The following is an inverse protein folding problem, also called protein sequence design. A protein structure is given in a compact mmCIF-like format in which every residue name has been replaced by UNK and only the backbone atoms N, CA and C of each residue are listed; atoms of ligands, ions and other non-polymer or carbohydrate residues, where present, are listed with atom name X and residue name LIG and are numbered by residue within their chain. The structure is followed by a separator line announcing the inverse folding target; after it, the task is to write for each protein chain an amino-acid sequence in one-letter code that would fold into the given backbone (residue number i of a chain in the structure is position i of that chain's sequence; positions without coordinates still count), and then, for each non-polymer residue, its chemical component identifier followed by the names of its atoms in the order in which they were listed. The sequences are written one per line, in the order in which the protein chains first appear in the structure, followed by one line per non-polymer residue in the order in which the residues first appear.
data_IF_355360614429
#
_entry.id   IF_355360614429
#
_cell.length_a   1.000
_cell.length_b   1.000
_cell.length_c   1.000
_cell.angle_alpha   90.00
_cell.angle_beta   90.00
_cell.angle_gamma   90.00
#
_symmetry.space_group_name_H-M   'P 1'
#
loop_
_entity.id
_entity.type
_entity.pdbx_description
1 polymer ?
#
# COMPACT_ATOMS: atom_id res chain seq x y z
N UNK A 1 8.65 58.51 31.83
CA UNK A 1 9.10 57.72 32.44
C UNK A 1 7.96 56.07 31.83
N UNK A 2 9.50 55.16 31.16
CA UNK A 2 9.53 54.36 30.61
C UNK A 2 8.77 53.05 30.95
N UNK A 3 8.75 52.41 30.00
CA UNK A 3 8.02 51.42 29.16
C UNK A 3 9.46 50.17 29.12
N UNK A 4 9.13 48.97 30.15
CA UNK A 4 9.88 47.77 30.35
C UNK A 4 9.39 47.23 31.57
N UNK A 5 9.26 45.74 30.61
CA UNK A 5 8.78 44.69 31.19
C UNK A 5 7.47 43.99 31.09
N UNK A 6 7.84 42.79 29.69
CA UNK A 6 7.16 42.16 29.61
C UNK A 6 7.38 41.43 28.60
N UNK A 7 8.35 40.56 28.02
CA UNK A 7 9.30 39.35 27.81
C UNK A 7 9.94 38.44 28.19
N UNK A 8 8.97 37.31 28.10
CA UNK A 8 9.86 36.12 29.27
C UNK A 8 8.61 34.99 29.97
N UNK A 9 8.27 34.51 28.54
CA UNK A 9 7.48 32.96 28.76
C UNK A 9 8.25 31.90 28.03
N UNK A 10 8.75 31.09 28.28
CA UNK A 10 9.65 29.95 27.70
C UNK A 10 9.14 29.51 26.56
N UNK A 11 9.17 28.93 25.15
CA UNK A 11 8.92 28.15 24.05
C UNK A 11 8.97 26.83 25.12
N UNK A 12 8.13 26.13 25.81
CA UNK A 12 8.39 25.06 25.69
C UNK A 12 8.95 23.67 24.76
N UNK A 13 9.83 23.32 24.46
CA UNK A 13 10.14 22.61 23.64
C UNK A 13 9.52 21.52 23.45
N UNK A 14 9.30 21.69 22.01
CA UNK A 14 8.81 19.86 21.25
C UNK A 14 9.55 19.34 21.24
N UNK A 15 9.36 17.94 21.95
CA UNK A 15 10.48 16.90 21.89
C UNK A 15 10.00 16.23 20.78
N UNK A 16 10.93 16.19 19.97
CA UNK A 16 10.52 15.87 18.54
C UNK A 16 11.20 14.25 18.83
N UNK A 17 9.93 13.04 18.45
CA UNK A 17 10.65 11.75 18.55
C UNK A 17 11.37 11.06 16.73
N UNK A 18 11.88 11.03 16.93
CA UNK A 18 13.22 10.38 15.76
C UNK A 18 12.73 9.01 15.59
N UNK A 19 12.61 8.54 14.28
CA UNK A 19 12.04 7.24 14.35
C UNK A 19 13.84 5.86 14.17
N UNK A 20 14.53 6.85 14.12
CA UNK A 20 15.71 6.09 13.88
C UNK A 20 16.82 6.34 15.38
N UNK A 21 15.68 5.84 16.61
CA UNK A 21 16.28 4.84 17.43
C UNK A 21 17.32 3.78 17.23
N UNK A 22 18.63 3.67 16.81
CA UNK A 22 19.28 2.65 16.49
C UNK A 22 18.78 1.57 17.50
N UNK A 23 18.28 0.28 16.63
CA UNK A 23 17.75 -1.16 17.52
C UNK A 23 19.27 -1.78 17.53
N UNK A 24 19.34 -2.64 19.10
CA UNK A 24 20.73 -2.87 18.83
C UNK A 24 21.09 -4.31 17.81
N UNK A 25 22.32 -4.16 17.72
CA UNK A 25 22.61 -5.61 16.68
C UNK A 25 22.36 -6.66 16.28
N UNK A 26 21.81 -7.36 17.40
CA UNK A 26 20.77 -8.21 16.94
C UNK A 26 20.09 -7.91 18.62
N UNK A 27 18.88 -8.41 18.14
CA UNK A 27 16.98 -7.82 18.51
C UNK A 27 17.01 -9.49 19.03
N UNK A 28 17.21 -10.41 18.67
CA UNK A 28 16.90 -11.68 18.76
C UNK A 28 15.24 -12.24 18.25
N UNK A 29 14.91 -10.85 16.94
CA UNK A 29 13.57 -11.09 16.00
C UNK A 29 13.85 -11.73 15.07
N UNK A 30 12.55 -12.69 14.78
CA UNK A 30 12.74 -13.60 13.44
C UNK A 30 12.88 -12.66 12.44
N UNK A 31 13.96 -13.49 11.42
CA UNK A 31 14.21 -12.80 10.36
C UNK A 31 13.83 -14.14 9.02
N UNK A 32 13.84 -13.48 7.82
CA UNK A 32 13.99 -14.18 6.48
C UNK A 32 12.47 -14.84 6.44
N UNK A 33 11.83 -15.77 5.55
CA UNK A 33 10.73 -15.91 5.52
C UNK A 33 10.08 -17.09 6.38
N UNK A 34 9.00 -16.69 6.34
CA UNK A 34 7.63 -17.92 7.64
C UNK A 34 6.29 -17.98 7.21
N UNK A 35 6.03 -19.12 7.98
CA UNK A 35 4.36 -19.12 7.83
C UNK A 35 3.95 -19.17 9.54
N UNK A 36 3.42 -17.79 9.93
CA UNK A 36 3.13 -17.65 11.05
C UNK A 36 1.46 -17.64 11.49
N UNK A 37 1.20 -18.73 12.07
CA UNK A 37 0.04 -18.65 12.74
C UNK A 37 0.03 -17.56 13.66
N UNK A 38 -1.20 -16.51 13.19
CA UNK A 38 -2.10 -15.66 13.49
C UNK A 38 -3.74 -15.69 13.53
N UNK A 39 -4.22 -15.24 14.42
CA UNK A 39 -5.30 -15.58 14.83
C UNK A 39 -5.80 -17.10 14.37
N UNK A 40 -7.01 -16.88 13.19
CA UNK A 40 -7.10 -18.49 12.15
C UNK A 40 -6.70 -18.79 10.88
N UNK A 41 -5.23 -18.08 10.85
CA UNK A 41 -4.85 -17.86 10.01
C UNK A 41 -3.38 -18.23 9.95
N UNK A 42 -2.52 -19.02 8.99
CA UNK A 42 -1.10 -18.63 8.80
C UNK A 42 -0.62 -17.92 7.97
N UNK A 43 0.11 -16.74 7.97
CA UNK A 43 0.04 -15.81 7.30
C UNK A 43 1.64 -15.97 6.99
N UNK A 44 1.75 -16.26 5.52
CA UNK A 44 3.13 -15.87 4.78
C UNK A 44 4.04 -14.56 5.00
N UNK A 45 5.07 -14.47 5.92
CA UNK A 45 5.59 -13.34 6.14
C UNK A 45 7.30 -13.42 5.81
N UNK A 46 8.11 -12.19 4.92
CA UNK A 46 9.59 -12.68 5.17
C UNK A 46 10.03 -11.23 5.52
N UNK A 47 10.78 -11.23 6.36
CA UNK A 47 11.40 -10.09 7.64
C UNK A 47 12.89 -9.56 7.40
N UNK A 48 12.99 -8.88 7.34
CA UNK A 48 14.27 -8.28 6.18
C UNK A 48 15.00 -7.06 6.65
N UNK A 49 16.19 -6.53 7.19
CA UNK A 49 16.85 -6.07 7.48
C UNK A 49 16.89 -5.47 9.01
N UNK A 50 17.19 -4.32 9.79
CA UNK A 50 17.19 -3.62 11.12
C UNK A 50 16.75 -2.34 11.36
N UNK A 51 15.95 -2.48 12.38
CA UNK A 51 16.20 -0.99 12.68
C UNK A 51 14.11 -0.67 12.83
N UNK A 52 13.68 0.64 12.56
CA UNK A 52 12.02 1.07 12.73
C UNK A 52 11.31 -0.14 11.95
N UNK A 53 10.42 -0.62 12.44
CA UNK A 53 9.67 -1.86 11.85
C UNK A 53 8.07 -0.79 10.88
N UNK A 54 8.52 -1.15 9.49
CA UNK A 54 7.69 -1.03 8.19
C UNK A 54 6.74 -2.22 7.31
N UNK A 55 6.09 -2.45 7.82
CA UNK A 55 5.21 -3.39 7.02
C UNK A 55 4.51 -3.13 6.01
N UNK A 56 4.34 -4.09 5.26
CA UNK A 56 4.36 -3.81 3.31
C UNK A 56 3.39 -4.24 2.82
N UNK A 57 1.72 -4.03 2.89
CA UNK A 57 0.48 -4.07 2.45
C UNK A 57 0.56 -4.64 0.75
N UNK A 58 0.90 -5.34 0.33
CA UNK A 58 0.41 -5.44 -1.14
C UNK A 58 -0.82 -5.13 -2.09
N UNK A 59 -0.34 -5.01 -3.16
CA UNK A 59 -1.41 -4.52 -4.06
C UNK A 59 -2.32 -5.89 -4.02
N UNK A 60 -2.94 -5.50 -5.67
CA UNK A 60 -3.65 -6.53 -6.22
C UNK A 60 -4.69 -7.88 -5.47
N UNK A 61 -5.28 -7.69 -4.94
CA UNK A 61 -6.30 -9.03 -3.89
C UNK A 61 -6.08 -10.34 -4.48
N UNK A 62 -5.04 -10.73 -4.90
CA UNK A 62 -5.10 -12.05 -5.97
C UNK A 62 -3.29 -12.65 -6.04
N UNK A 63 -2.30 -11.43 -5.86
CA UNK A 63 -0.92 -11.52 -5.83
C UNK A 63 -0.02 -11.87 -4.07
N UNK A 64 1.06 -11.48 -4.57
CA UNK A 64 1.37 -11.65 -2.89
C UNK A 64 2.38 -10.52 -2.76
N UNK A 65 3.28 -10.61 -1.71
CA UNK A 65 4.21 -9.22 -1.31
C UNK A 65 5.22 -9.21 -2.54
N UNK A 66 5.35 -10.16 -3.67
CA UNK A 66 6.22 -9.59 -4.81
C UNK A 66 6.33 -8.49 -5.35
N UNK A 67 5.39 -7.97 -6.03
CA UNK A 67 5.29 -7.28 -6.26
C UNK A 67 5.75 -6.19 -5.70
N UNK A 68 5.89 -5.73 -4.60
CA UNK A 68 6.73 -4.74 -3.26
C UNK A 68 8.27 -5.06 -2.70
N UNK A 69 8.76 -6.38 -4.03
CA UNK A 69 10.69 -6.28 -3.59
C UNK A 69 11.00 -5.53 -4.10
N UNK A 70 10.85 -4.04 -4.91
CA UNK A 70 12.07 -3.08 -5.07
C UNK A 70 11.78 -2.15 -3.37
N UNK A 71 10.92 -2.63 -2.35
CA UNK A 71 11.29 -1.84 -1.37
C UNK A 71 12.09 -3.02 -0.31
N UNK A 72 12.71 -3.73 -0.65
CA UNK A 72 14.23 -4.31 0.18
C UNK A 72 15.18 -3.71 0.00
N UNK A 73 15.20 -2.68 -0.89
CA UNK A 73 15.89 -1.69 -0.42
C UNK A 73 15.99 -0.64 0.58
N UNK A 74 14.59 -0.91 1.61
CA UNK A 74 14.94 -0.11 2.84
C UNK A 74 15.91 -0.78 3.72
N UNK A 75 15.41 -1.55 3.74
CA UNK A 75 16.23 -3.13 4.77
C UNK A 75 17.55 -2.75 5.60
N UNK A 76 17.95 -1.93 4.94
CA UNK A 76 19.61 -1.09 5.22
C UNK A 76 19.42 0.29 6.74
N UNK A 77 17.92 0.26 6.74
CA UNK A 77 17.56 1.41 7.19
C UNK A 77 16.35 0.89 8.76
N UNK A 78 15.29 -0.20 8.06
CA UNK A 78 14.20 -0.28 8.46
C UNK A 78 14.48 -1.73 8.87
N UNK A 79 13.43 -2.04 9.77
CA UNK A 79 13.28 -4.16 9.51
C UNK A 79 11.63 -3.92 8.55
N UNK A 80 11.71 -4.24 7.90
CA UNK A 80 10.84 -4.44 6.60
C UNK A 80 10.09 -5.96 6.58
N UNK A 81 8.90 -5.95 6.84
CA UNK A 81 8.07 -6.90 6.94
C UNK A 81 7.21 -6.95 5.14
N UNK A 82 7.61 -7.68 5.13
CA UNK A 82 6.95 -7.82 4.05
C UNK A 82 5.63 -9.32 4.39
N UNK A 83 4.21 -9.08 3.74
CA UNK A 83 3.24 -10.48 3.95
C UNK A 83 2.40 -10.37 3.19
N UNK A 84 1.95 -11.83 2.75
CA UNK A 84 0.87 -11.76 1.69
C UNK A 84 -0.65 -11.43 2.87
N UNK A 85 -1.69 -11.46 2.64
CA UNK A 85 -2.92 -11.28 3.72
C UNK A 85 -3.15 -12.19 3.15
N UNK A 86 -4.23 -12.53 4.29
CA UNK A 86 -5.67 -13.90 3.88
C UNK A 86 -6.04 -13.74 2.65
N UNK A 87 -6.38 -15.31 2.26
CA UNK A 87 -6.40 -15.98 1.10
C UNK A 87 -6.01 -15.21 0.03
N UNK A 88 -4.19 -14.67 -0.02
CA UNK A 88 -3.42 -14.26 -1.18
C UNK A 88 -2.51 -14.83 -0.81
N UNK A 89 -1.29 -15.06 -1.94
CA UNK A 89 -0.01 -15.92 -2.26
C UNK A 89 -0.03 -16.92 -1.64
N UNK A 90 0.59 -16.99 -0.57
CA UNK A 90 0.87 -18.40 0.22
C UNK A 90 0.61 -18.09 1.32
N UNK A 91 -0.63 -17.12 1.89
CA UNK A 91 -1.08 -17.26 3.40
C UNK A 91 -2.05 -18.35 2.93
N UNK A 92 -2.57 -18.75 4.02
CA UNK A 92 -3.43 -20.61 3.90
C UNK A 92 -4.30 -20.51 5.34
N UNK A 93 -5.25 -21.30 5.13
CA UNK A 93 -5.88 -21.62 6.34
C UNK A 93 -7.83 -20.59 6.38
N UNK A 94 -7.59 -19.82 5.50
CA UNK A 94 -8.94 -19.16 5.82
C UNK A 94 -9.45 -19.13 4.51
N UNK A 95 -11.04 -19.05 4.25
CA UNK A 95 -11.97 -19.07 3.16
C UNK A 95 -11.98 -17.84 2.63
N UNK A 96 -12.18 -17.88 1.06
CA UNK A 96 -12.48 -16.71 0.17
C UNK A 96 -13.18 -15.47 1.64
N UNK A 97 -14.40 -16.19 1.58
CA UNK A 97 -15.50 -15.59 2.52
C UNK A 97 -15.31 -14.48 3.93
N UNK A 98 -13.96 -15.36 3.72
CA UNK A 98 -13.41 -14.65 5.49
C UNK A 98 -12.36 -13.04 5.19
N UNK A 99 -12.43 -12.81 4.03
CA UNK A 99 -11.57 -11.83 3.24
C UNK A 99 -12.08 -10.54 3.79
N UNK A 100 -12.74 -9.70 4.74
CA UNK A 100 -13.03 -8.47 5.15
C UNK A 100 -12.32 -7.76 5.59
N UNK A 101 -12.17 -6.47 5.33
CA UNK A 101 -11.39 -5.13 5.76
C UNK A 101 -11.41 -5.31 7.23
N UNK A 102 -11.84 -5.94 8.12
CA UNK A 102 -11.79 -6.07 9.50
C UNK A 102 -11.11 -7.45 9.77
N UNK A 103 -11.37 -8.28 8.56
CA UNK A 103 -9.93 -9.48 9.77
C UNK A 103 -8.73 -9.55 8.82
N UNK A 104 -8.62 -8.52 7.48
CA UNK A 104 -7.02 -8.18 6.82
C UNK A 104 -6.67 -7.15 7.67
N UNK A 105 -7.25 -6.34 8.21
CA UNK A 105 -6.45 -5.29 9.52
C UNK A 105 -6.17 -6.35 10.60
N UNK A 106 -7.12 -6.60 11.29
CA UNK A 106 -6.64 -8.14 12.29
C UNK A 106 -6.31 -8.51 12.29
N UNK A 107 -5.79 -9.13 11.14
CA UNK A 107 -4.50 -10.12 10.92
C UNK A 107 -3.30 -9.28 11.16
N UNK A 108 -3.02 -7.98 10.52
CA UNK A 108 -1.95 -7.19 10.63
C UNK A 108 -1.68 -6.78 11.66
N UNK A 109 -2.42 -6.37 12.87
CA UNK A 109 -2.39 -5.87 14.21
C UNK A 109 -1.62 -7.36 14.39
N UNK A 110 -2.56 -8.48 14.41
CA UNK A 110 -2.13 -9.65 14.92
C UNK A 110 -0.56 -10.01 14.35
N UNK A 111 -0.37 -10.14 13.63
CA UNK A 111 0.85 -10.21 13.21
C UNK A 111 2.32 -9.16 14.07
N UNK A 112 2.00 -7.75 13.95
CA UNK A 112 2.62 -6.73 14.89
C UNK A 112 3.04 -7.07 15.99
N UNK A 113 1.72 -7.94 16.80
CA UNK A 113 1.83 -8.24 17.94
C UNK A 113 2.89 -9.83 18.01
N UNK A 114 2.87 -10.49 17.19
CA UNK A 114 3.42 -11.69 17.36
C UNK A 114 4.53 -11.30 16.88
N UNK A 115 5.41 -10.54 15.98
CA UNK A 115 6.59 -9.74 15.75
C UNK A 115 7.46 -8.83 16.85
N UNK A 116 6.36 -9.16 18.09
CA UNK A 116 6.48 -7.99 19.44
C UNK A 116 7.40 -6.46 19.50
N UNK A 117 6.69 -6.02 17.95
CA UNK A 117 7.07 -4.51 17.82
C UNK A 117 5.40 -3.68 18.54
N UNK A 118 5.95 -2.98 19.37
CA UNK A 118 5.14 -1.67 20.05
C UNK A 118 4.13 -0.78 19.24
N UNK A 119 4.82 -0.31 18.00
CA UNK A 119 4.34 0.13 16.99
C UNK A 119 4.89 -0.09 15.67
N UNK A 120 4.91 0.11 14.29
CA UNK A 120 5.07 0.05 13.45
C UNK A 120 4.39 1.48 12.01
N UNK A 121 5.52 1.98 11.24
CA UNK A 121 5.25 1.94 9.60
C UNK A 121 4.69 1.07 8.82
N UNK A 122 3.33 2.03 8.35
CA UNK A 122 2.72 0.91 6.91
C UNK A 122 2.99 1.48 5.76
N UNK A 123 3.21 0.87 4.70
CA UNK A 123 3.27 0.98 3.63
C UNK A 123 2.11 0.50 2.51
N UNK A 124 0.64 0.96 2.20
CA UNK A 124 0.55 0.33 1.24
C UNK A 124 -0.11 0.99 -0.18
N UNK A 125 0.11 -0.15 -0.84
CA UNK A 125 0.04 -0.40 -2.49
C UNK A 125 -1.17 -0.40 -3.17
N UNK A 126 -1.71 0.26 -3.86
CA UNK A 126 -3.37 -0.07 -4.47
C UNK A 126 -4.41 -0.79 -3.92
N UNK A 127 -4.76 -2.46 -3.66
CA UNK A 127 -5.78 -2.41 -2.53
C UNK A 127 -4.84 -2.70 -1.02
N UNK A 128 -3.59 -2.94 -1.31
CA UNK A 128 -2.92 -2.76 -0.24
C UNK A 128 -3.12 -1.25 0.71
N UNK A 129 -3.06 -0.32 0.10
CA UNK A 129 -3.58 1.23 0.26
C UNK A 129 -5.05 1.04 1.02
N UNK A 130 -5.81 0.45 0.86
CA UNK A 130 -7.54 0.37 1.19
C UNK A 130 -7.29 -0.40 2.64
N UNK A 131 -6.41 -1.06 2.61
CA UNK A 131 -6.28 -2.03 3.83
C UNK A 131 -5.49 -1.09 4.83
N UNK A 132 -4.31 -0.61 4.31
CA UNK A 132 -3.61 0.26 5.56
C UNK A 132 -4.53 1.28 5.37
N UNK A 133 -5.70 2.23 4.56
CA UNK A 133 -6.40 3.36 5.29
C UNK A 133 -7.26 2.49 6.33
N UNK A 134 -7.88 1.27 6.24
CA UNK A 134 -9.25 0.65 7.52
C UNK A 134 -7.88 0.21 8.29
N UNK A 135 -6.68 0.21 8.20
CA UNK A 135 -5.89 -0.28 9.75
C UNK A 135 -5.63 0.87 10.10
N UNK A 136 -5.28 2.16 9.56
CA UNK A 136 -5.25 3.37 10.32
C UNK A 136 -6.51 3.87 11.15
N UNK A 137 -7.70 3.89 10.71
CA UNK A 137 -8.88 4.01 11.51
C UNK A 137 -9.06 3.10 12.53
N UNK A 138 -8.40 1.68 12.23
CA UNK A 138 -9.29 0.81 13.61
C UNK A 138 -8.29 0.58 14.17
N UNK A 139 -6.85 0.95 14.13
CA UNK A 139 -5.67 0.54 14.86
C UNK A 139 -4.43 1.50 15.29
N UNK A 140 -5.25 2.87 15.37
CA UNK A 140 -4.64 4.54 15.39
C UNK A 140 -3.25 4.34 16.48
N UNK A 141 -3.44 3.56 17.53
CA UNK A 141 -2.17 3.40 18.71
C UNK A 141 -1.32 2.74 18.34
N UNK A 142 -1.47 1.76 17.27
CA UNK A 142 -0.46 0.88 16.64
C UNK A 142 0.52 1.51 15.52
N UNK A 143 0.00 2.50 15.29
CA UNK A 143 0.32 2.86 13.72
C UNK A 143 1.16 4.29 14.17
N UNK A 144 2.84 4.21 13.65
CA UNK A 144 3.14 5.33 13.72
C UNK A 144 3.53 6.78 12.48
N UNK A 145 3.35 5.97 11.67
CA UNK A 145 3.36 6.92 9.90
C UNK A 145 2.63 5.74 8.94
N UNK A 146 1.68 6.42 8.09
CA UNK A 146 0.85 5.77 6.90
C UNK A 146 1.61 6.18 5.36
N UNK A 147 2.48 5.17 4.37
CA UNK A 147 2.57 5.68 3.23
C UNK A 147 1.37 4.86 2.53
N UNK A 148 0.68 5.96 1.66
CA UNK A 148 -0.24 5.41 0.19
C UNK A 148 0.62 5.28 -0.84
N UNK A 149 0.17 4.40 -1.58
CA UNK A 149 1.19 4.29 -3.19
C UNK A 149 0.25 3.99 -3.67
N UNK A 150 -0.27 4.58 -4.95
CA UNK A 150 -1.20 4.65 -5.95
C UNK A 150 -2.52 3.98 -5.28
N UNK A 151 -3.19 4.39 -4.81
CA UNK A 151 -4.52 3.98 -4.23
C UNK A 151 -5.44 5.12 -3.34
N UNK A 152 -6.49 4.86 -3.17
CA UNK A 152 -7.63 5.94 -2.88
C UNK A 152 -8.98 5.16 -2.18
N UNK A 153 -9.14 6.31 -1.45
CA UNK A 153 -10.12 6.08 0.05
C UNK A 153 -11.78 5.44 -0.35
N UNK A 154 -11.53 4.95 -1.53
CA UNK A 154 -13.06 4.84 -2.57
C UNK A 154 -12.94 3.59 -3.60
N UNK A 155 -13.80 2.90 -3.35
CA UNK A 155 -13.79 1.84 -4.88
C UNK A 155 -14.18 2.39 -6.24
N UNK A 156 -15.27 3.42 -6.15
CA UNK A 156 -15.33 3.69 -7.65
C UNK A 156 -14.13 4.38 -8.47
N UNK A 157 -13.27 4.67 -7.97
CA UNK A 157 -11.87 5.24 -8.74
C UNK A 157 -11.46 3.86 -9.73
N UNK A 158 -11.52 2.51 -8.72
CA UNK A 158 -10.90 1.09 -10.13
C UNK A 158 -12.10 0.88 -10.78
N UNK A 159 -13.24 0.93 -10.12
CA UNK A 159 -14.60 0.00 -10.53
C UNK A 159 -15.41 1.13 -11.73
N UNK A 160 -15.29 2.15 -11.63
CA UNK A 160 -16.20 3.00 -12.50
C UNK A 160 -15.14 4.12 -13.08
N UNK A 161 -14.12 4.70 -12.05
CA UNK A 161 -13.45 6.18 -13.38
C UNK A 161 -12.22 5.23 -13.93
N UNK A 162 -11.79 4.40 -13.82
CA UNK A 162 -10.81 3.88 -14.77
C UNK A 162 -11.01 3.45 -15.89
N UNK A 163 -12.23 2.51 -15.98
CA UNK A 163 -12.50 2.27 -17.34
C UNK A 163 -13.09 3.90 -18.03
N UNK A 164 -13.43 4.65 -17.57
CA UNK A 164 -13.88 5.95 -17.99
C UNK A 164 -12.73 6.76 -18.83
N UNK A 165 -11.62 6.61 -17.56
CA UNK A 165 -10.43 7.11 -18.12
C UNK A 165 -9.83 6.33 -19.31
N UNK A 166 -9.70 5.56 -19.56
CA UNK A 166 -8.85 4.93 -20.26
C UNK A 166 -9.92 4.87 -21.64
N UNK A 167 -10.89 5.07 -21.46
CA UNK A 167 -12.16 5.20 -22.46
C UNK A 167 -11.62 6.61 -23.49
N UNK A 168 -11.39 7.76 -22.43
CA UNK A 168 -10.78 9.45 -22.48
C UNK A 168 -9.07 9.14 -22.84
N UNK A 169 -8.48 8.17 -22.65
CA UNK A 169 -7.16 8.01 -23.37
C UNK A 169 -6.98 7.53 -24.55
N UNK A 170 -8.69 7.14 -25.81
CA UNK A 170 -8.78 6.65 -26.53
C UNK A 170 -8.37 4.96 -26.76
N UNK A 171 -8.34 4.32 -25.63
CA UNK A 171 -8.36 2.82 -25.44
C UNK A 171 -9.56 2.17 -26.37
N UNK A 172 -9.43 1.01 -26.59
CA UNK A 172 -10.70 0.38 -27.39
C UNK A 172 -12.29 -0.07 -26.62
N UNK A 173 -13.06 0.01 -27.45
CA UNK A 173 -13.97 -0.18 -26.36
C UNK A 173 -13.87 -1.33 -25.62
N UNK A 174 -13.53 -2.79 -26.52
CA UNK A 174 -12.89 -3.75 -25.55
C UNK A 174 -12.29 -4.20 -24.50
N UNK A 175 -10.95 -2.93 -24.51
CA UNK A 175 -10.02 -2.65 -23.42
C UNK A 175 -10.82 -2.14 -22.72
N UNK A 176 -11.68 -1.22 -22.65
CA UNK A 176 -12.64 -0.70 -21.67
C UNK A 176 -13.31 -1.58 -20.75
N UNK A 177 -14.18 -2.52 -21.99
CA UNK A 177 -15.06 -3.40 -21.12
C UNK A 177 -13.86 -4.52 -20.26
N UNK A 178 -12.87 -4.67 -20.72
CA UNK A 178 -12.03 -5.40 -20.42
C UNK A 178 -11.60 -5.08 -18.99
N UNK A 179 -11.26 -4.05 -18.49
CA UNK A 179 -10.43 -3.01 -17.44
C UNK A 179 -11.87 -3.24 -16.66
N UNK A 180 -13.28 -3.26 -16.86
CA UNK A 180 -14.47 -2.78 -16.57
C UNK A 180 -15.08 -4.08 -15.95
N UNK A 181 -14.69 -5.23 -16.44
CA UNK A 181 -14.69 -6.44 -15.87
C UNK A 181 -14.27 -7.20 -14.63
N UNK A 182 -12.76 -6.83 -15.23
CA UNK A 182 -11.88 -6.98 -14.53
C UNK A 182 -11.54 -6.15 -12.72
N UNK A 183 -11.81 -5.03 -12.91
CA UNK A 183 -12.08 -4.60 -11.31
C UNK A 183 -13.52 -5.10 -11.02
N UNK A 184 -14.31 -5.48 -11.07
CA UNK A 184 -16.43 -5.63 -11.05
C UNK A 184 -15.54 -7.36 -10.78
N UNK A 185 -14.66 -8.36 -10.97
CA UNK A 185 -14.65 -9.40 -10.51
C UNK A 185 -15.49 -10.13 -11.48
N UNK A 186 -16.03 -9.88 -12.69
CA UNK A 186 -16.97 -10.04 -13.00
C UNK A 186 -16.35 -10.91 -14.96
N UNK A 187 -15.49 -11.43 -14.09
CA UNK A 187 -15.13 -13.30 -14.72
C UNK A 187 -15.05 -14.54 -14.11
N UNK A 188 -14.95 -15.90 -15.28
CA UNK A 188 -14.76 -16.67 -13.87
C UNK A 188 -13.11 -17.13 -14.11
N UNK A 189 -12.73 -18.17 -12.56
CA UNK A 189 -11.24 -18.39 -11.84
C UNK A 189 -10.18 -18.89 -13.25
N UNK A 190 -10.94 -19.12 -14.33
CA UNK A 190 -9.75 -19.95 -15.63
C UNK A 190 -9.38 -18.52 -16.40
N UNK A 191 -10.77 -17.70 -16.31
CA UNK A 191 -10.70 -16.16 -17.31
C UNK A 191 -9.52 -15.27 -16.26
N UNK A 192 -9.00 -15.70 -15.55
CA UNK A 192 -8.34 -14.49 -14.52
C UNK A 192 -6.78 -14.56 -15.45
N UNK A 193 -5.94 -15.04 -15.69
CA UNK A 193 -4.95 -15.44 -16.77
C UNK A 193 -4.68 -14.94 -17.73
N UNK A 194 -5.55 -15.26 -18.60
CA UNK A 194 -6.01 -14.41 -19.89
C UNK A 194 -6.38 -13.34 -19.67
N UNK A 195 -7.08 -12.68 -18.93
CA UNK A 195 -7.52 -10.61 -19.11
C UNK A 195 -6.07 -10.51 -18.55
N UNK A 196 -5.72 -11.07 -17.30
CA UNK A 196 -4.20 -10.15 -17.18
C UNK A 196 -3.14 -10.00 -17.84
N UNK A 197 -2.71 -11.77 -18.58
CA UNK A 197 -1.76 -10.92 -19.55
C UNK A 197 -2.80 -9.94 -20.54
N UNK A 198 -3.54 -9.83 -21.10
CA UNK A 198 -3.87 -8.65 -21.99
C UNK A 198 -4.16 -7.43 -21.62
N UNK A 199 -4.04 -6.88 -20.12
CA UNK A 199 -3.91 -6.18 -19.90
C UNK A 199 -2.47 -5.20 -19.82
N UNK A 200 -1.62 -6.43 -19.20
CA UNK A 200 -0.44 -6.14 -18.88
C UNK A 200 0.36 -5.80 -21.06
N UNK A 201 -0.14 -6.80 -21.47
CA UNK A 201 0.60 -6.79 -22.74
C UNK A 201 -0.31 -5.52 -23.45
N UNK A 202 -1.32 -4.50 -23.07
CA UNK A 202 -1.79 -3.59 -23.40
C UNK A 202 -1.05 -1.99 -22.52
N UNK A 203 -0.12 -2.28 -21.88
CA UNK A 203 0.71 -1.46 -21.18
C UNK A 203 0.12 -0.43 -20.08
N UNK A 204 -1.13 -0.29 -19.61
CA UNK A 204 -2.44 0.20 -18.89
C UNK A 204 -1.28 0.74 -17.78
N UNK A 205 -1.27 -0.44 -16.98
CA UNK A 205 -0.57 -0.09 -15.78
C UNK A 205 0.68 0.97 -15.71
N UNK A 206 1.57 0.63 -17.00
CA UNK A 206 3.13 1.39 -16.54
C UNK A 206 2.96 2.44 -17.52
N UNK A 207 3.72 3.60 -16.97
CA UNK A 207 4.27 5.05 -18.25
C UNK A 207 5.32 4.58 -19.60
N UNK A 208 4.62 4.62 -20.74
CA UNK A 208 5.71 4.34 -22.01
C UNK A 208 6.07 3.15 -22.23
N UNK A 209 5.81 1.35 -21.42
CA UNK A 209 6.53 0.47 -21.44
C UNK A 209 6.79 0.23 -22.64
N UNK A 210 8.05 -0.23 -23.28
CA UNK A 210 8.32 -0.52 -24.01
C UNK A 210 8.44 -2.57 -23.68
N UNK A 211 8.08 -2.77 -25.21
CA UNK A 211 7.80 -4.38 -24.91
C UNK A 211 8.59 -5.42 -24.49
N UNK A 212 9.69 -4.92 -24.13
CA UNK A 212 10.81 -5.49 -23.48
C UNK A 212 10.85 -5.21 -21.98
N UNK A 213 10.34 -4.02 -21.70
CA UNK A 213 10.42 -3.73 -20.40
C UNK A 213 9.03 -4.83 -19.47
N UNK A 214 7.40 -4.69 -20.47
CA UNK A 214 6.71 -5.50 -20.25
C UNK A 214 7.14 -6.91 -20.05
N UNK A 215 8.00 -7.39 -21.04
CA UNK A 215 8.18 -8.69 -20.82
C UNK A 215 8.87 -9.43 -20.15
N UNK A 216 9.87 -8.56 -19.54
CA UNK A 216 10.73 -8.18 -18.45
C UNK A 216 9.99 -8.88 -16.71
N UNK A 217 9.30 -7.61 -17.03
CA UNK A 217 8.53 -7.12 -15.29
C UNK A 217 7.70 -8.71 -15.56
N UNK A 218 6.83 -9.32 -16.45
CA UNK A 218 6.13 -10.42 -16.64
C UNK A 218 7.04 -12.46 -16.55
N UNK A 219 8.33 -12.18 -16.84
CA UNK A 219 9.08 -13.26 -16.34
C UNK A 219 9.57 -13.13 -15.17
N UNK A 220 9.73 -11.92 -14.98
CA UNK A 220 10.48 -11.94 -13.09
C UNK A 220 9.34 -12.09 -11.95
N UNK A 221 8.37 -11.38 -12.41
CA UNK A 221 6.81 -11.13 -11.39
C UNK A 221 6.27 -12.73 -11.56
N UNK A 222 6.08 -13.35 -13.05
CA UNK A 222 5.10 -14.78 -13.02
C UNK A 222 5.80 -16.10 -12.46
N UNK A 223 7.06 -16.10 -12.58
CA UNK A 223 8.02 -16.81 -11.64
C UNK A 223 7.44 -17.17 -10.24
N UNK A 224 7.41 -15.86 -9.36
CA UNK A 224 7.66 -15.67 -8.17
C UNK A 224 6.51 -15.65 -7.41
N UNK A 225 5.28 -15.03 -8.01
CA UNK A 225 3.65 -14.73 -7.86
C UNK A 225 2.93 -15.58 -7.76
N UNK A 226 2.41 -15.96 -6.48
CA UNK A 226 1.32 -17.35 -6.43
C UNK A 226 0.04 -16.62 -6.26
N UNK A 227 -0.60 -16.67 -7.62
CA UNK A 227 -1.56 -15.73 -7.96
C UNK A 227 -3.47 -16.79 -7.44
N UNK A 228 -3.71 -15.99 -6.91
CA UNK A 228 -4.89 -16.60 -6.26
C UNK A 228 -6.28 -15.97 -6.67
N UNK A 229 -6.97 -16.10 -7.80
CA UNK A 229 -7.98 -15.71 -8.84
C UNK A 229 -9.28 -15.58 -8.34
N UNK A 230 -9.78 -16.22 -7.17
CA UNK A 230 -10.96 -16.25 -6.58
C UNK A 230 -10.82 -15.14 -5.29
N UNK A 231 -9.62 -14.74 -4.69
CA UNK A 231 -9.55 -13.70 -3.62
C UNK A 231 -10.08 -12.10 -4.90
N UNK A 232 -9.48 -12.48 -5.79
CA UNK A 232 -10.04 -10.87 -7.02
C UNK A 232 -11.34 -11.01 -7.45
N UNK A 233 -11.47 -11.97 -7.98
CA UNK A 233 -13.03 -11.99 -7.82
C UNK A 233 -13.94 -12.00 -6.58
N UNK A 234 -13.46 -11.99 -5.41
CA UNK A 234 -14.36 -12.14 -4.27
C UNK A 234 -14.33 -10.68 -3.68
N UNK A 235 -12.90 -9.92 -4.22
CA UNK A 235 -13.14 -8.19 -4.07
C UNK A 235 -13.45 -7.62 -4.49
N UNK A 236 -13.76 -7.66 -5.69
CA UNK A 236 -14.48 -6.93 -7.14
C UNK A 236 -15.99 -6.75 -6.55
N UNK A 237 -16.68 -8.07 -6.52
CA UNK A 237 -17.59 -8.46 -6.23
C UNK A 237 -18.51 -8.01 -4.73
N UNK A 238 -17.89 -8.52 -3.92
CA UNK A 238 -18.12 -8.52 -2.32
C UNK A 238 -17.18 -7.53 -1.51
N UNK A 239 -16.26 -7.12 -1.38
CA UNK A 239 -15.49 -6.68 -0.53
C UNK A 239 -15.25 -4.97 -0.55
N UNK A 240 -15.15 -4.89 -2.05
CA UNK A 240 -14.87 -3.35 -2.54
C UNK A 240 -16.62 -2.66 -3.11
N UNK A 241 -17.20 -3.44 -3.25
CA UNK A 241 -18.43 -2.85 -3.53
C UNK A 241 -19.45 -2.16 -2.63
N UNK A 242 -19.37 -0.95 -3.43
CA UNK A 242 -19.56 0.56 -2.37
C UNK A 242 -18.55 0.69 -1.53
N UNK A 243 -17.36 0.38 -1.05
CA UNK A 243 -16.35 0.35 -0.10
C UNK A 243 -16.18 2.09 -0.12
N UNK A 244 -16.17 2.64 0.77
CA UNK A 244 -15.84 4.38 1.09
C UNK A 244 -15.27 4.42 2.23
N UNK A 245 -14.03 4.86 2.79
CA UNK A 245 -13.59 5.65 3.64
C UNK A 245 -13.34 7.13 3.82
N UNK A 246 -13.55 8.10 2.70
CA UNK A 246 -13.59 9.03 2.06
C UNK A 246 -14.45 10.29 3.17
N UNK A 247 -15.38 9.81 3.93
CA UNK A 247 -15.99 10.32 4.87
C UNK A 247 -15.61 10.82 6.16
N UNK A 248 -14.71 9.46 6.49
CA UNK A 248 -13.18 8.93 8.18
C UNK A 248 -12.52 9.62 7.83
N UNK A 249 -11.54 10.45 6.56
CA UNK A 249 -10.16 10.64 6.59
C UNK A 249 -9.59 11.68 7.38
N UNK A 250 -10.46 11.90 8.35
CA UNK A 250 -10.10 12.88 9.13
C UNK A 250 -9.98 12.39 10.61
N UNK A 251 -10.40 11.34 10.79
CA UNK A 251 -10.12 10.62 11.95
C UNK A 251 -8.59 9.91 11.46
N UNK A 252 -8.34 9.60 11.13
CA UNK A 252 -6.12 9.17 10.29
C UNK A 252 -5.49 10.50 11.29
N UNK A 253 -5.21 10.03 12.63
CA UNK A 253 -4.24 11.17 12.78
C UNK A 253 -2.35 10.54 12.68
N UNK A 254 -2.38 9.66 12.35
CA UNK A 254 -0.71 9.12 12.13
C UNK A 254 -0.59 9.94 10.75
N UNK A 255 1.03 10.90 10.84
CA UNK A 255 1.62 11.23 9.30
C UNK A 255 1.34 10.76 7.93
N UNK A 256 1.15 11.13 7.14
CA UNK A 256 0.39 10.08 6.32
C UNK A 256 1.41 10.79 4.66
N UNK A 257 1.89 10.13 4.27
CA UNK A 257 2.39 10.66 2.89
C UNK A 257 1.37 9.75 1.53
N UNK A 258 0.78 10.52 0.62
CA UNK A 258 0.30 9.98 -0.45
C UNK A 258 0.94 10.17 -1.33
N UNK A 259 1.32 8.92 -1.95
CA UNK A 259 2.09 9.10 -3.58
C UNK A 259 1.68 8.06 -4.60
N UNK A 260 1.65 8.42 -5.87
CA UNK A 260 1.07 7.87 -7.04
C UNK A 260 2.23 8.59 -8.65
N UNK A 261 1.64 7.48 -8.81
CA UNK A 261 2.37 7.87 -10.60
C UNK A 261 1.41 8.49 -11.20
N UNK A 262 1.70 9.93 -12.02
CA UNK A 262 1.67 10.76 -12.82
C UNK A 262 0.66 10.61 -13.69
N UNK A 263 0.30 9.31 -14.02
CA UNK A 263 0.27 8.30 -15.04
C UNK A 263 -0.78 7.23 -15.04
N UNK A 264 -0.63 6.75 -13.31
CA UNK A 264 -1.59 6.06 -13.34
C UNK A 264 -3.24 6.39 -13.36
N UNK A 265 -3.85 5.43 -14.08
CA UNK A 265 -5.11 4.98 -14.75
C UNK A 265 -6.02 4.91 -13.30
N UNK A 266 -5.36 4.18 -12.89
CA UNK A 266 -6.38 3.35 -11.51
C UNK A 266 -6.80 4.16 -10.20
N UNK A 267 -6.27 4.66 -10.30
CA UNK A 267 -6.25 6.20 -8.86
C UNK A 267 -5.39 7.59 -9.52
N UNK A 268 -5.74 7.99 -10.17
CA UNK A 268 -4.81 8.92 -11.07
C UNK A 268 -4.77 10.51 -10.06
N UNK A 269 -3.95 11.74 -10.47
CA UNK A 269 -3.77 12.44 -9.77
C UNK A 269 -4.74 13.24 -9.00
N UNK A 270 -6.07 13.14 -9.61
CA UNK A 270 -6.93 13.80 -8.91
C UNK A 270 -7.71 12.90 -7.70
N UNK A 271 -7.75 11.68 -8.03
CA UNK A 271 -8.12 10.45 -6.36
C UNK A 271 -6.58 11.06 -5.26
N UNK A 272 -5.92 10.90 -5.87
CA UNK A 272 -4.64 11.45 -4.66
C UNK A 272 -4.80 13.11 -4.39
N UNK A 273 -5.58 14.05 -4.96
CA UNK A 273 -5.13 14.93 -4.33
C UNK A 273 -6.85 15.06 -3.15
N UNK A 274 -7.97 14.47 -3.65
CA UNK A 274 -8.89 13.94 -2.68
C UNK A 274 -8.45 13.33 -1.55
N UNK A 275 -7.99 12.29 -1.66
CA UNK A 275 -7.32 11.59 -0.54
C UNK A 275 -6.38 12.43 0.39
N UNK A 276 -5.30 12.83 -0.26
CA UNK A 276 -4.32 13.96 0.42
C UNK A 276 -5.15 15.03 1.22
N UNK A 277 -6.14 15.60 0.35
CA UNK A 277 -7.05 16.70 0.98
C UNK A 277 -7.80 16.08 2.25
N UNK A 278 -8.06 15.18 2.33
CA UNK A 278 -9.29 14.79 3.30
C UNK A 278 -8.27 14.04 4.53
N UNK A 279 -7.48 13.51 4.25
CA UNK A 279 -6.42 13.45 5.44
C UNK A 279 -5.55 14.83 6.37
N UNK A 280 -5.87 14.81 7.63
CA UNK A 280 -4.91 15.35 8.24
C UNK A 280 -3.28 15.16 8.56
N UNK A 281 -2.16 16.47 8.04
CA UNK A 281 -1.43 15.54 8.12
C UNK A 281 -0.46 14.66 6.59
N UNK A 282 -1.21 14.69 6.14
CA UNK A 282 -0.81 14.06 4.77
C UNK A 282 -0.31 15.07 3.71
N UNK A 283 0.99 14.34 2.99
CA UNK A 283 1.72 14.87 1.97
C UNK A 283 1.26 14.35 1.00
N UNK A 284 1.54 15.47 0.05
CA UNK A 284 1.07 14.66 -1.60
C UNK A 284 2.45 14.60 -2.20
N UNK A 285 2.82 13.55 -2.84
CA UNK A 285 4.39 13.48 -3.82
C UNK A 285 3.51 12.99 -4.79
N UNK A 286 3.51 13.22 -6.30
CA UNK A 286 3.24 12.81 -7.53
C UNK A 286 4.86 12.28 -8.35
N UNK A 287 4.86 11.41 -8.76
CA UNK A 287 5.88 10.56 -9.42
C UNK A 287 6.01 10.91 -10.57
N UNK A 288 6.71 11.79 -10.97
CA UNK A 288 6.68 12.16 -12.48
C UNK A 288 6.98 10.66 -13.48
N UNK A 289 6.31 10.50 -14.79
CA UNK A 289 6.91 9.63 -15.77
C UNK A 289 6.42 7.63 -15.16
N UNK A 290 5.64 7.86 -13.98
CA UNK A 290 5.19 6.52 -13.60
C UNK A 290 3.69 6.31 -13.57
N UNK A 291 3.09 4.95 -13.89
CA UNK A 291 1.97 4.74 -14.18
C UNK A 291 1.45 4.01 -12.72
N UNK A 292 0.82 2.97 -12.67
CA UNK A 292 0.35 2.25 -11.08
C UNK A 292 1.25 1.88 -9.99
N UNK A 293 2.43 1.46 -10.96
CA UNK A 293 3.87 0.93 -9.85
C UNK A 293 5.15 1.59 -9.98
N UNK A 294 5.20 3.11 -9.53
CA UNK A 294 6.12 3.60 -9.42
C UNK A 294 7.31 3.19 -8.83
N UNK A 295 6.89 2.64 -7.91
CA UNK A 295 7.96 1.94 -7.34
C UNK A 295 8.99 1.37 -8.00
N UNK A 296 8.64 0.63 -9.27
CA UNK A 296 8.97 -0.49 -10.28
C UNK A 296 9.79 0.80 -11.17
N UNK A 297 8.93 1.54 -11.64
CA UNK A 297 9.32 2.66 -12.95
C UNK A 297 10.52 3.16 -12.49
N UNK A 298 10.23 4.39 -11.19
CA UNK A 298 10.64 5.48 -10.53
C UNK A 298 11.30 4.95 -9.05
N UNK A 299 11.96 3.48 -9.09
CA UNK A 299 12.46 3.62 -7.87
C UNK A 299 13.69 4.14 -6.87
N UNK A 300 14.19 4.44 -7.56
CA UNK A 300 15.28 5.48 -6.68
C UNK A 300 14.62 6.46 -5.64
N UNK A 301 13.75 7.21 -6.96
CA UNK A 301 12.80 8.62 -6.49
C UNK A 301 11.74 8.15 -5.08
N UNK A 302 11.37 6.94 -5.19
CA UNK A 302 10.48 6.29 -4.51
C UNK A 302 11.06 6.22 -3.14
N UNK A 303 12.12 5.13 -3.13
CA UNK A 303 12.47 5.12 -2.11
C UNK A 303 12.96 6.27 -0.96
N UNK A 304 14.12 7.34 -2.21
CA UNK A 304 14.18 8.77 -1.12
C UNK A 304 13.01 9.11 -0.95
N UNK A 305 11.83 9.40 -0.98
CA UNK A 305 10.41 9.85 -0.72
C UNK A 305 10.20 8.94 0.68
N UNK A 306 10.19 8.02 0.74
CA UNK A 306 9.98 6.76 1.68
C UNK A 306 10.75 7.51 2.81
N UNK A 307 12.32 6.91 2.46
CA UNK A 307 13.68 7.34 3.69
C UNK A 307 13.12 8.77 4.17
N UNK A 308 12.90 9.87 3.67
CA UNK A 308 12.60 11.13 3.60
C UNK A 308 11.86 11.16 4.93
N UNK A 309 10.50 10.77 4.28
CA UNK A 309 9.17 10.66 5.17
C UNK A 309 9.18 9.91 6.81
N UNK A 310 9.83 8.44 6.70
CA UNK A 310 10.08 7.81 7.95
C UNK A 310 10.89 8.55 8.76
N UNK A 311 12.04 9.08 8.17
CA UNK A 311 13.00 9.68 9.32
C UNK A 311 12.91 11.26 9.43
N UNK A 312 11.61 11.84 9.15
CA UNK A 312 11.80 12.97 9.33
C UNK A 312 11.22 13.25 10.84
N UNK A 313 11.37 14.26 11.84
CA UNK A 313 10.89 14.39 13.11
C UNK A 313 9.78 14.67 12.94
N UNK A 314 8.40 13.78 13.56
CA UNK A 314 7.20 13.82 13.54
C UNK A 314 7.07 15.28 15.10
N UNK A 315 6.52 16.02 14.44
CA UNK A 315 5.85 17.21 15.43
C UNK A 315 5.04 16.30 16.36
N UNK A 316 5.65 16.39 17.82
CA UNK A 316 4.48 16.26 18.75
C UNK A 316 3.06 16.16 18.91
N UNK A 317 2.35 15.99 18.75
CA UNK A 317 1.04 16.36 18.75
C UNK A 317 0.77 17.08 20.61
#
# INVERSE_FOLDING_TARGET
MTAKTLLGKAAAGVRTSRITRAVPADDGRRKGAHLLKVRDVALFADIIGQGYPLLLMHGGPSLDHWSLTPFRELADQFTVVFYDHRCNGRSVGAPVSSMTFENLTADAEALREELGFERWAVLGHSFGGHVALEYALRYPASLSHLVLLDTGGEARWSQQNAPELLARRGYSPRMVELIRRWFNGEFAPHEYVPMAMRILMAGVYSYNPSLWQIAREELQGGWHTKFRPQAFIFAGRHLLKGWSVMDRLAEITAPTLVMAGSSDFVFPPECQRELAAGTPHARLQLIDRAGHDPHSEQTAEVMAAVRHFLSAETPAA
#
